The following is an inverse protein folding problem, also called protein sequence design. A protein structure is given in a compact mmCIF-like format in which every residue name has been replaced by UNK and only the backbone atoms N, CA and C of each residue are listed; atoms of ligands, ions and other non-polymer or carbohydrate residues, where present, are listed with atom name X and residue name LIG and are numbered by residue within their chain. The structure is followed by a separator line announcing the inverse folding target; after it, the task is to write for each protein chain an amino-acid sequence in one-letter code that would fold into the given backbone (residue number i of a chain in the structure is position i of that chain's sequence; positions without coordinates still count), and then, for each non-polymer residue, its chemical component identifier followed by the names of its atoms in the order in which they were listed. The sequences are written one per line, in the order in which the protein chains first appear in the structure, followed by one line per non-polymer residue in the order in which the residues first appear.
data_IF_284679625008
#
_entry.id   IF_284679625008
#
_cell.length_a   1.000
_cell.length_b   1.000
_cell.length_c   1.000
_cell.angle_alpha   90.00
_cell.angle_beta   90.00
_cell.angle_gamma   90.00
#
_symmetry.space_group_name_H-M   'P 1'
#
loop_
_entity.id
_entity.type
_entity.pdbx_description
1 polymer ?
#
# COMPACT_ATOMS: atom_id res chain seq x y z
N UNK A 1 -24.81 47.05 46.22
CA UNK A 1 -23.58 46.28 45.66
C UNK A 1 -23.33 45.01 45.22
N UNK A 2 -24.71 43.94 45.47
CA UNK A 2 -24.54 42.66 44.95
C UNK A 2 -24.99 42.34 43.84
N UNK A 3 -25.13 42.79 42.51
CA UNK A 3 -25.49 42.64 41.22
C UNK A 3 -24.10 42.80 40.31
N UNK A 4 -23.01 42.70 41.03
CA UNK A 4 -21.63 42.46 39.97
C UNK A 4 -21.27 41.02 40.86
N UNK A 5 -21.95 40.26 41.98
CA UNK A 5 -21.36 38.89 42.21
C UNK A 5 -22.40 37.80 41.48
N UNK A 6 -23.37 38.14 41.41
CA UNK A 6 -24.33 37.23 40.62
C UNK A 6 -24.08 37.31 39.17
N UNK A 7 -23.83 38.71 38.67
CA UNK A 7 -23.24 38.53 37.00
C UNK A 7 -21.55 37.52 36.56
N UNK A 8 -20.84 37.58 37.67
CA UNK A 8 -19.60 36.45 37.79
C UNK A 8 -19.73 35.19 38.21
N UNK A 9 -20.99 34.91 38.98
CA UNK A 9 -21.28 33.41 39.11
C UNK A 9 -21.95 32.71 38.08
N UNK A 10 -22.65 33.55 37.38
CA UNK A 10 -23.57 33.18 36.13
C UNK A 10 -22.32 33.02 34.77
N UNK A 11 -21.38 33.62 34.94
CA UNK A 11 -20.43 33.57 33.85
C UNK A 11 -19.55 32.44 33.99
N UNK A 12 -19.33 32.38 35.10
CA UNK A 12 -18.78 31.06 36.05
C UNK A 12 -18.90 29.70 35.34
N UNK A 13 -20.49 29.64 35.62
CA UNK A 13 -21.06 28.38 35.48
C UNK A 13 -21.71 28.27 34.06
N UNK A 14 -21.59 29.12 33.27
CA UNK A 14 -21.67 29.14 31.54
C UNK A 14 -20.05 28.55 31.51
N UNK A 15 -19.10 29.19 31.32
CA UNK A 15 -17.45 28.70 30.91
C UNK A 15 -17.68 27.43 31.46
N UNK A 16 -17.92 26.80 32.81
CA UNK A 16 -17.68 25.33 33.57
C UNK A 16 -18.48 24.56 32.61
N UNK A 17 -19.59 25.11 32.08
CA UNK A 17 -20.73 24.08 31.15
C UNK A 17 -20.29 23.82 29.82
N UNK A 18 -20.04 25.15 28.54
CA UNK A 18 -19.31 25.23 27.85
C UNK A 18 -18.27 23.90 28.12
N UNK A 19 -17.17 23.85 28.81
CA UNK A 19 -15.88 23.45 28.63
C UNK A 19 -16.44 21.78 29.08
N UNK A 20 -17.34 21.15 30.17
CA UNK A 20 -17.66 19.87 30.42
C UNK A 20 -18.15 19.19 28.62
N UNK A 21 -19.10 20.70 28.67
CA UNK A 21 -19.70 20.32 27.01
C UNK A 21 -18.63 19.83 26.06
N UNK A 22 -17.81 20.86 25.65
CA UNK A 22 -16.50 20.62 24.69
C UNK A 22 -15.76 19.00 24.88
N UNK A 23 -15.67 18.47 26.53
CA UNK A 23 -14.82 17.36 26.82
C UNK A 23 -15.47 16.14 26.70
N UNK A 24 -16.90 15.95 26.80
CA UNK A 24 -17.93 15.01 26.48
C UNK A 24 -18.04 15.00 24.60
N UNK A 25 -17.78 16.25 24.12
CA UNK A 25 -17.93 15.98 23.12
C UNK A 25 -16.78 15.32 21.86
N UNK A 26 -15.37 15.95 22.62
CA UNK A 26 -14.40 15.70 22.42
C UNK A 26 -14.27 14.29 22.85
N UNK A 27 -14.84 13.21 24.05
CA UNK A 27 -14.70 11.86 24.64
C UNK A 27 -15.38 11.32 23.47
N UNK A 28 -16.25 11.76 23.03
CA UNK A 28 -17.66 10.97 22.13
C UNK A 28 -16.97 11.08 20.99
N UNK A 29 -16.27 11.86 20.15
CA UNK A 29 -15.67 11.78 18.97
C UNK A 29 -14.79 11.35 18.55
N UNK A 30 -14.16 10.94 19.80
CA UNK A 30 -12.53 10.25 20.31
C UNK A 30 -12.78 8.85 20.28
N UNK A 31 -14.31 8.30 20.91
CA UNK A 31 -14.57 7.20 20.99
C UNK A 31 -15.49 6.52 19.81
N UNK A 32 -15.47 6.97 18.54
CA UNK A 32 -16.35 7.24 17.85
C UNK A 32 -15.43 6.43 17.01
N UNK A 33 -14.16 7.48 16.64
CA UNK A 33 -12.97 7.53 15.87
C UNK A 33 -12.33 5.90 16.19
N UNK A 34 -12.40 5.45 17.41
CA UNK A 34 -11.52 4.76 18.08
C UNK A 34 -12.34 3.12 17.61
N UNK A 35 -13.55 2.90 17.81
CA UNK A 35 -14.81 2.11 16.87
C UNK A 35 -14.60 1.93 15.50
N UNK A 36 -14.73 2.94 14.90
CA UNK A 36 -14.27 2.68 13.64
C UNK A 36 -13.04 2.00 13.60
N UNK A 37 -11.82 2.75 13.83
CA UNK A 37 -10.71 2.19 13.13
C UNK A 37 -10.85 0.50 13.77
N UNK A 38 -11.36 0.12 15.08
CA UNK A 38 -11.17 -1.56 15.70
C UNK A 38 -12.34 -2.17 14.44
N UNK A 39 -13.36 -1.49 13.60
CA UNK A 39 -14.63 -1.90 12.58
C UNK A 39 -13.66 -2.29 11.52
N UNK A 40 -12.57 -1.49 11.12
CA UNK A 40 -12.11 -1.55 9.79
C UNK A 40 -11.04 -2.32 10.02
N UNK A 41 -10.06 -2.69 11.01
CA UNK A 41 -9.58 -3.51 11.24
C UNK A 41 -9.67 -4.73 11.10
N UNK A 42 -11.45 -5.21 12.00
CA UNK A 42 -11.73 -6.07 12.05
C UNK A 42 -12.27 -7.17 10.74
N UNK A 43 -12.71 -5.83 9.94
CA UNK A 43 -13.29 -6.06 8.56
C UNK A 43 -11.86 -6.58 7.18
N UNK A 44 -11.10 -5.63 7.19
CA UNK A 44 -9.74 -5.37 6.47
C UNK A 44 -8.78 -6.70 6.71
N UNK A 45 -8.82 -7.05 8.24
CA UNK A 45 -7.82 -8.19 9.14
C UNK A 45 -9.15 -9.58 8.54
N UNK A 46 -10.41 -9.87 8.72
CA UNK A 46 -10.93 -11.07 8.44
C UNK A 46 -10.52 -10.87 7.22
N UNK A 47 -10.80 -10.47 5.99
CA UNK A 47 -10.21 -10.67 4.60
C UNK A 47 -9.05 -10.93 4.17
N UNK A 48 -7.90 -10.66 5.06
CA UNK A 48 -6.25 -11.29 5.11
C UNK A 48 -6.26 -12.04 5.62
N UNK A 49 -7.53 -12.91 6.65
CA UNK A 49 -7.12 -14.06 7.74
C UNK A 49 -7.62 -15.10 6.73
N UNK A 50 -9.21 -15.13 5.81
CA UNK A 50 -9.60 -15.64 4.18
C UNK A 50 -8.27 -16.12 3.51
N UNK A 51 -7.43 -15.36 2.78
CA UNK A 51 -5.95 -15.29 2.65
C UNK A 51 -5.15 -16.65 3.45
N UNK A 52 -4.76 -16.37 4.63
CA UNK A 52 -3.76 -17.14 5.01
C UNK A 52 -4.73 -18.55 5.35
N UNK A 53 -5.70 -18.52 5.25
CA UNK A 53 -6.80 -19.84 5.41
C UNK A 53 -6.66 -21.02 3.83
N UNK A 54 -6.50 -19.78 2.96
CA UNK A 54 -6.45 -20.54 1.51
C UNK A 54 -4.79 -20.85 1.00
N UNK A 55 -4.09 -20.54 2.03
CA UNK A 55 -2.56 -20.64 1.95
C UNK A 55 -2.16 -21.59 3.49
N UNK A 56 -2.54 -22.57 3.71
CA UNK A 56 -2.88 -23.38 4.94
C UNK A 56 -1.05 -24.29 4.72
N UNK A 57 -0.19 -23.97 4.20
CA UNK A 57 1.10 -24.96 4.16
C UNK A 57 2.38 -24.07 3.35
N UNK A 58 2.69 -23.07 3.61
CA UNK A 58 4.00 -22.30 3.57
C UNK A 58 4.52 -21.28 4.41
N UNK A 59 6.21 -21.28 4.46
CA UNK A 59 7.08 -20.30 5.09
C UNK A 59 6.72 -19.35 4.64
N UNK A 60 5.91 -18.46 4.31
CA UNK A 60 6.21 -17.41 3.75
C UNK A 60 6.00 -16.42 5.11
N UNK A 61 6.98 -15.45 5.03
CA UNK A 61 7.38 -14.23 5.79
C UNK A 61 6.03 -13.45 6.22
N UNK A 62 4.50 -13.43 7.07
CA UNK A 62 3.76 -13.41 7.34
C UNK A 62 3.73 -11.43 6.84
N UNK A 63 3.09 -10.48 5.79
CA UNK A 63 3.02 -9.71 6.00
C UNK A 63 2.75 -8.87 7.39
N UNK A 64 3.65 -7.81 7.71
CA UNK A 64 3.33 -6.98 9.24
C UNK A 64 2.42 -6.00 9.01
N UNK A 65 1.55 -6.05 10.03
CA UNK A 65 0.90 -4.69 10.28
C UNK A 65 1.41 -3.56 11.06
N UNK A 66 1.16 -2.99 10.30
CA UNK A 66 2.18 -0.98 10.36
C UNK A 66 0.59 -0.55 11.05
N UNK A 67 0.90 0.04 12.34
CA UNK A 67 0.16 1.07 12.81
C UNK A 67 0.03 2.61 12.40
N UNK A 68 -1.02 2.85 13.04
CA UNK A 68 -1.00 4.20 11.91
C UNK A 68 -0.08 5.72 12.17
N UNK A 69 0.49 5.63 13.61
CA UNK A 69 1.15 6.21 13.87
C UNK A 69 3.28 5.81 13.60
N UNK A 70 3.49 4.44 13.02
CA UNK A 70 4.39 4.50 12.98
C UNK A 70 4.20 4.59 10.82
N UNK A 71 3.48 4.78 10.15
CA UNK A 71 2.98 5.50 8.87
C UNK A 71 3.28 7.06 8.51
N UNK A 72 2.71 7.83 9.85
CA UNK A 72 2.76 8.91 9.66
C UNK A 72 3.98 9.87 10.28
N UNK A 73 4.78 9.06 11.14
CA UNK A 73 6.21 9.22 11.70
C UNK A 73 6.86 8.78 10.67
N UNK A 74 6.73 8.30 9.69
CA UNK A 74 7.87 7.82 8.46
C UNK A 74 7.27 8.26 7.36
N UNK A 75 6.04 8.84 7.23
CA UNK A 75 5.89 10.06 6.13
C UNK A 75 5.82 11.36 6.18
N UNK A 76 6.35 11.79 7.56
CA UNK A 76 5.82 13.51 8.32
C UNK A 76 4.86 13.48 7.53
N UNK A 77 3.75 12.75 8.06
CA UNK A 77 2.34 12.88 8.35
C UNK A 77 1.81 12.61 6.77
N UNK A 78 2.11 12.58 5.64
CA UNK A 78 2.13 11.83 4.47
C UNK A 78 2.16 13.12 3.60
N UNK A 79 3.38 13.85 4.04
CA UNK A 79 3.59 15.35 3.53
C UNK A 79 3.82 15.44 2.13
N UNK A 80 3.91 16.36 1.15
CA UNK A 80 3.48 15.92 -0.26
C UNK A 80 4.58 15.89 -0.77
N UNK A 81 6.33 16.80 -0.06
CA UNK A 81 7.61 16.59 -0.46
C UNK A 81 7.82 15.42 -0.79
N UNK A 82 7.38 14.17 0.07
CA UNK A 82 7.42 13.11 0.27
C UNK A 82 6.72 11.79 -0.43
N UNK A 83 5.98 12.64 -1.65
CA UNK A 83 5.17 11.62 -2.65
C UNK A 83 6.45 11.08 -3.96
N UNK A 84 6.57 10.30 -4.23
CA UNK A 84 6.82 9.66 -5.09
C UNK A 84 6.31 9.56 -6.51
N UNK A 85 4.94 9.21 -6.46
CA UNK A 85 4.45 9.10 -7.38
C UNK A 85 2.49 8.88 -7.44
N UNK A 86 1.71 9.54 -8.31
CA UNK A 86 0.51 9.02 -8.38
C UNK A 86 0.09 9.04 -9.73
N UNK A 87 -0.74 8.48 -9.72
CA UNK A 87 -1.46 7.46 -10.43
C UNK A 87 -3.34 6.97 -10.35
N UNK A 88 -4.14 6.65 -11.50
CA UNK A 88 -5.88 5.43 -11.11
C UNK A 88 -5.56 4.83 -9.77
N UNK A 89 -4.43 4.06 -8.74
CA UNK A 89 -4.45 3.20 -8.18
C UNK A 89 -4.33 4.08 -7.04
N UNK A 90 -4.07 5.36 -6.94
CA UNK A 90 -3.73 6.11 -5.80
C UNK A 90 -2.12 6.68 -6.31
N UNK A 91 -1.79 7.34 -4.70
CA UNK A 91 -1.01 8.19 -4.47
C UNK A 91 0.43 7.14 -3.36
N UNK A 92 1.48 7.13 -3.76
CA UNK A 92 2.52 6.38 -3.59
C UNK A 92 3.81 7.42 -2.63
N UNK A 93 4.01 7.25 -1.26
CA UNK A 93 4.65 8.05 -0.33
C UNK A 93 5.89 7.29 -0.20
N UNK A 94 6.79 8.07 0.07
CA UNK A 94 8.31 7.97 0.52
C UNK A 94 8.54 7.70 2.15
N UNK A 95 8.76 6.83 2.64
CA UNK A 95 8.40 6.84 4.34
C UNK A 95 10.06 6.23 4.76
N UNK A 96 10.57 6.35 5.63
CA UNK A 96 11.49 5.88 6.30
C UNK A 96 10.98 5.46 7.91
N UNK A 97 11.22 3.97 7.65
CA UNK A 97 10.95 3.39 9.02
C UNK A 97 11.62 3.37 11.03
N UNK A 98 11.77 3.24 11.62
CA UNK A 98 12.47 3.77 12.72
C UNK A 98 13.12 2.58 12.73
N UNK A 99 13.42 2.01 12.17
CA UNK A 99 15.05 0.94 11.56
C UNK A 99 15.27 1.73 10.18
N UNK A 100 15.44 2.64 10.07
CA UNK A 100 16.02 3.33 8.96
C UNK A 100 15.73 2.40 7.52
N UNK A 101 14.58 1.50 7.43
CA UNK A 101 14.27 1.07 6.24
C UNK A 101 13.61 1.88 4.92
N UNK A 102 13.90 2.38 4.14
CA UNK A 102 12.90 3.00 3.52
C UNK A 102 11.90 2.00 2.91
N UNK A 103 10.68 3.05 2.81
CA UNK A 103 9.59 2.07 2.23
C UNK A 103 9.11 2.88 1.27
N UNK A 104 8.06 2.34 0.76
CA UNK A 104 7.10 2.90 -0.50
C UNK A 104 5.91 2.98 -0.05
N UNK A 105 4.81 3.27 0.43
CA UNK A 105 3.50 3.68 1.11
C UNK A 105 2.72 3.99 -0.02
N UNK A 106 1.74 3.19 -0.81
CA UNK A 106 0.51 3.24 -1.65
C UNK A 106 -0.91 3.30 -1.23
N UNK A 107 -1.26 4.69 -1.38
CA UNK A 107 -2.50 5.16 -0.02
C UNK A 107 -3.32 5.44 -1.26
N UNK A 108 -4.58 4.73 -1.51
CA UNK A 108 -6.04 5.27 -2.04
C UNK A 108 -6.14 6.34 -2.53
N UNK A 109 -6.77 7.12 -3.40
CA UNK A 109 -7.18 8.33 -3.57
C UNK A 109 -8.58 8.03 -3.36
N UNK A 110 -9.58 6.89 -4.27
CA UNK A 110 -10.67 7.08 -3.69
C UNK A 110 -11.23 5.80 -2.74
N UNK A 111 -12.50 5.78 -2.28
CA UNK A 111 -12.49 4.84 -1.21
C UNK A 111 -13.79 4.09 -1.91
N UNK A 112 -13.64 3.47 -2.87
CA UNK A 112 -14.69 2.17 -3.47
C UNK A 112 -14.60 0.98 -2.96
N UNK A 113 -15.36 -0.12 -3.67
CA UNK A 113 -15.10 -1.39 -3.08
C UNK A 113 -14.23 -2.29 -3.78
N UNK A 114 -13.87 -1.69 -5.13
CA UNK A 114 -12.77 -1.74 -6.14
C UNK A 114 -11.83 -1.95 -5.39
N UNK A 115 -11.30 -1.05 -4.94
CA UNK A 115 -10.17 -0.78 -4.66
C UNK A 115 -9.75 -1.67 -3.29
N UNK A 116 -10.70 -1.99 -2.13
CA UNK A 116 -10.44 -3.38 -1.57
C UNK A 116 -10.68 -4.65 -2.28
N UNK A 117 -10.94 -5.13 -3.11
CA UNK A 117 -10.68 -5.97 -4.14
C UNK A 117 -9.15 -6.24 -4.75
N UNK A 118 -9.03 -4.92 -4.95
CA UNK A 118 -7.70 -4.59 -5.70
C UNK A 118 -6.40 -5.18 -4.44
N UNK A 119 -6.61 -4.49 -3.55
CA UNK A 119 -5.98 -4.53 -2.33
C UNK A 119 -5.37 -6.06 -1.60
N UNK A 120 -7.02 -6.74 -1.90
CA UNK A 120 -6.84 -8.31 -1.56
C UNK A 120 -6.44 -8.92 -2.39
N UNK A 121 -6.46 -8.59 -3.98
CA UNK A 121 -5.74 -9.72 -5.02
C UNK A 121 -4.37 -9.62 -4.62
N UNK A 122 -3.65 -8.22 -4.56
CA UNK A 122 -2.71 -7.86 -4.52
C UNK A 122 -1.63 -8.45 -3.13
N UNK A 123 -2.53 -8.07 -2.69
CA UNK A 123 -2.00 -9.06 -1.00
C UNK A 123 -1.20 -10.34 -1.13
N UNK A 124 -2.51 -11.48 -2.11
CA UNK A 124 -2.80 -12.55 -2.45
C UNK A 124 -1.53 -12.83 -3.50
N UNK A 125 -1.86 -11.95 -4.30
CA UNK A 125 -1.04 -12.75 -5.52
C UNK A 125 0.24 -12.32 -5.02
N UNK A 126 1.12 -11.06 -4.16
CA UNK A 126 2.49 -10.86 -3.73
C UNK A 126 2.85 -11.97 -2.47
N UNK A 127 1.88 -12.91 -1.68
CA UNK A 127 2.40 -13.69 -1.56
C UNK A 127 3.08 -15.01 -1.38
N UNK A 128 2.50 -15.42 -2.92
CA UNK A 128 2.75 -16.55 -2.96
C UNK A 128 3.76 -15.98 -4.20
N UNK A 129 4.52 -15.25 -4.47
CA UNK A 129 5.66 -14.96 -5.25
C UNK A 129 6.52 -14.90 -4.03
N UNK A 130 7.61 -15.71 -4.85
CA UNK A 130 9.23 -15.48 -4.32
C UNK A 130 10.30 -15.39 -5.41
N UNK A 131 10.32 -14.10 -5.68
CA UNK A 131 11.50 -13.89 -6.72
C UNK A 131 11.77 -12.09 -6.49
N UNK A 132 13.40 -12.16 -6.39
CA UNK A 132 13.82 -11.06 -6.37
C UNK A 132 13.72 -9.69 -7.05
N UNK A 133 13.08 -10.19 -8.43
CA UNK A 133 13.02 -9.41 -9.53
C UNK A 133 11.17 -9.01 -9.87
N UNK A 134 10.42 -9.14 -8.41
CA UNK A 134 9.20 -8.82 -8.18
C UNK A 134 9.44 -7.77 -6.81
N UNK A 135 8.62 -6.75 -6.77
CA UNK A 135 8.35 -5.81 -5.78
C UNK A 135 8.50 -6.35 -4.34
N UNK A 136 8.82 -6.52 -3.50
CA UNK A 136 8.14 -6.50 -2.00
C UNK A 136 7.24 -5.77 -1.32
N UNK A 137 6.60 -6.70 -1.06
CA UNK A 137 5.02 -6.45 -0.24
C UNK A 137 5.93 -6.91 1.16
N UNK A 138 5.94 -5.41 2.38
CA UNK A 138 6.22 -5.93 3.32
C UNK A 138 5.81 -5.66 4.28
N UNK A 139 4.29 -4.92 4.19
CA UNK A 139 2.96 -5.08 4.85
C UNK A 139 1.97 -4.57 5.01
N UNK A 140 1.07 -3.82 5.74
CA UNK A 140 -0.52 -3.18 5.24
C UNK A 140 -0.82 -2.53 6.70
N UNK A 141 -1.61 -1.65 6.51
CA UNK A 141 -2.59 -0.75 7.28
C UNK A 141 -4.03 -0.84 7.65
N UNK A 142 -4.61 -1.66 8.05
CA UNK A 142 -6.06 -1.81 7.91
C UNK A 142 -6.81 -1.12 8.55
N UNK A 143 -6.62 -0.16 9.50
CA UNK A 143 -7.86 0.75 10.32
C UNK A 143 -8.41 1.71 9.65
N UNK A 144 -8.38 1.61 8.08
CA UNK A 144 -8.59 2.48 7.70
C UNK A 144 -9.28 1.53 6.52
N UNK A 145 -10.78 2.47 5.65
CA UNK A 145 -11.68 2.26 4.86
C UNK A 145 -10.99 0.91 3.58
N UNK A 146 -10.43 1.65 3.13
CA UNK A 146 -9.37 1.28 2.28
C UNK A 146 -7.49 0.77 2.77
N UNK A 147 -7.47 -0.29 2.94
CA UNK A 147 -6.37 -0.08 3.45
C UNK A 147 -4.88 0.15 2.83
N UNK A 148 -4.05 0.34 3.40
CA UNK A 148 -2.66 1.01 2.65
C UNK A 148 -1.45 -0.25 2.30
N UNK A 149 -0.79 -0.43 1.63
CA UNK A 149 0.20 -0.84 0.97
C UNK A 149 1.49 -0.10 1.65
N UNK A 150 2.55 -0.77 2.07
CA UNK A 150 4.30 -0.95 2.36
C UNK A 150 4.59 -1.99 1.60
N UNK A 151 5.60 -1.26 0.82
CA UNK A 151 6.70 -1.97 0.15
C UNK A 151 7.80 -1.49 0.23
N UNK A 152 8.65 -2.58 0.02
CA UNK A 152 10.46 -1.97 -0.27
C UNK A 152 10.19 -1.03 -1.22
N UNK A 153 10.94 0.74 -1.16
CA UNK A 153 11.44 1.35 -1.89
C UNK A 153 12.49 1.23 -2.95
N UNK A 154 12.00 1.70 -4.02
CA UNK A 154 13.21 1.25 -5.36
C UNK A 154 13.53 2.51 -5.88
N UNK A 155 14.92 2.66 -6.09
CA UNK A 155 15.74 4.01 -5.89
C UNK A 155 15.05 4.60 -7.02
N UNK A 156 15.91 4.01 -8.66
CA UNK A 156 15.68 4.95 -9.70
C UNK A 156 14.37 4.64 -10.30
N UNK A 157 13.25 4.53 -9.85
CA UNK A 157 12.08 5.12 -10.00
C UNK A 157 11.11 4.31 -11.07
N UNK A 158 10.54 4.25 -12.54
CA UNK A 158 10.81 3.72 -12.99
C UNK A 158 10.67 3.59 -14.21
N UNK A 159 10.70 2.57 -14.93
CA UNK A 159 11.67 2.35 -16.64
C UNK A 159 11.07 3.23 -17.88
N UNK A 160 9.64 4.10 -17.19
CA UNK A 160 8.40 4.75 -18.00
C UNK A 160 9.53 6.22 -18.05
N UNK A 161 9.76 6.77 -16.73
CA UNK A 161 10.77 7.61 -16.36
C UNK A 161 12.16 7.69 -16.89
N UNK A 162 12.53 6.96 -17.26
CA UNK A 162 14.20 6.62 -18.55
C UNK A 162 13.85 6.33 -19.27
N UNK A 163 12.88 6.38 -19.97
CA UNK A 163 12.46 6.29 -21.36
C UNK A 163 11.92 7.67 -21.72
N UNK A 164 11.12 8.26 -20.75
CA UNK A 164 10.90 9.91 -21.01
C UNK A 164 11.86 11.25 -21.26
N UNK A 165 12.61 10.83 -20.19
CA UNK A 165 13.48 11.88 -19.79
C UNK A 165 14.63 11.51 -20.72
N UNK A 166 15.64 12.14 -21.33
CA UNK A 166 16.78 12.19 -22.15
C UNK A 166 17.77 12.00 -21.10
N UNK A 167 17.91 12.67 -20.15
CA UNK A 167 18.90 12.70 -18.79
C UNK A 167 19.30 10.91 -18.24
N UNK A 168 18.06 10.76 -18.29
CA UNK A 168 17.92 8.74 -17.58
C UNK A 168 18.18 8.31 -18.61
N UNK A 169 17.76 8.34 -19.96
CA UNK A 169 17.76 7.99 -20.84
C UNK A 169 19.27 7.11 -21.41
N UNK A 170 20.55 8.03 -21.31
CA UNK A 170 21.37 8.09 -21.55
C UNK A 170 22.13 7.20 -21.06
N UNK A 171 21.66 6.89 -19.53
CA UNK A 171 22.35 5.88 -18.53
C UNK A 171 21.78 4.28 -18.53
N UNK A 172 21.11 3.84 -19.44
CA UNK A 172 20.45 2.83 -20.08
C UNK A 172 21.67 2.26 -21.31
N UNK A 173 22.50 1.72 -21.08
CA UNK A 173 22.92 0.93 -22.26
C UNK A 173 22.55 0.38 -23.17
N UNK A 174 22.38 -0.49 -23.93
CA UNK A 174 22.24 -1.47 -24.58
C UNK A 174 22.11 -2.73 -23.84
N UNK A 175 23.50 -3.04 -23.46
CA UNK A 175 23.95 -4.15 -22.11
C UNK A 175 22.79 -3.84 -21.20
N UNK A 176 22.28 -2.96 -20.73
CA UNK A 176 21.67 -2.90 -19.17
C UNK A 176 19.74 -3.06 -19.90
N UNK A 177 19.48 -2.51 -20.80
CA UNK A 177 18.72 -2.68 -21.52
C UNK A 177 18.40 -4.45 -21.87
N UNK A 178 19.12 -4.95 -22.25
CA UNK A 178 19.04 -6.87 -22.41
C UNK A 178 18.86 -6.98 -21.15
N UNK A 179 19.50 -6.60 -19.95
CA UNK A 179 19.50 -7.14 -19.15
C UNK A 179 17.85 -6.85 -18.46
N UNK A 180 17.49 -5.53 -18.37
CA UNK A 180 16.51 -5.63 -17.98
C UNK A 180 15.16 -5.96 -18.79
N UNK A 181 15.01 -6.18 -19.81
CA UNK A 181 14.06 -7.55 -20.87
C UNK A 181 14.48 -8.93 -20.15
N UNK A 182 15.10 -9.53 -19.85
CA UNK A 182 15.79 -10.97 -19.54
C UNK A 182 15.24 -10.70 -17.94
N UNK A 183 15.48 -10.11 -17.28
CA UNK A 183 14.97 -9.97 -16.05
C UNK A 183 13.19 -9.93 -15.64
N UNK A 184 12.83 -9.06 -16.95
CA UNK A 184 10.88 -9.31 -17.24
C UNK A 184 10.79 -10.46 -17.57
N UNK A 185 11.11 -11.01 -18.54
CA UNK A 185 11.16 -12.25 -19.06
C UNK A 185 11.10 -13.22 -18.13
N UNK A 186 12.13 -13.91 -17.13
CA UNK A 186 12.48 -14.49 -16.25
C UNK A 186 11.53 -14.34 -15.31
N UNK A 187 10.89 -13.33 -14.50
CA UNK A 187 9.74 -12.69 -14.00
C UNK A 187 8.55 -13.59 -14.56
N UNK A 188 8.20 -13.45 -15.83
CA UNK A 188 7.37 -13.74 -16.38
C UNK A 188 6.71 -15.12 -16.58
N UNK A 189 8.32 -15.78 -16.77
CA UNK A 189 8.35 -17.41 -16.66
C UNK A 189 8.10 -18.02 -15.47
N UNK A 190 8.90 -17.26 -14.29
CA UNK A 190 8.62 -17.78 -13.00
C UNK A 190 6.77 -17.88 -12.66
N UNK A 191 6.68 -16.53 -12.55
CA UNK A 191 4.91 -16.32 -12.71
C UNK A 191 4.40 -17.18 -13.83
N UNK A 192 4.41 -17.96 -14.33
CA UNK A 192 3.47 -18.92 -15.19
C UNK A 192 3.79 -19.82 -14.92
N UNK A 193 4.85 -20.68 -14.84
CA UNK A 193 5.12 -21.83 -14.60
C UNK A 193 6.20 -22.54 -13.67
N UNK A 194 6.20 -21.50 -12.24
CA UNK A 194 7.21 -22.17 -11.15
C UNK A 194 6.62 -21.51 -10.11
N UNK A 195 5.59 -20.58 -10.43
CA UNK A 195 5.16 -20.26 -8.92
C UNK A 195 3.46 -21.38 -8.40
N UNK A 196 3.49 -21.21 -7.13
CA UNK A 196 2.77 -22.47 -6.64
C UNK A 196 1.40 -22.75 -7.34
N UNK A 197 0.73 -21.59 -7.73
CA UNK A 197 -0.79 -21.27 -8.44
C UNK A 197 0.14 -20.37 -9.90
N UNK A 198 -0.28 -20.71 -11.14
CA UNK A 198 0.32 -20.18 -12.05
C UNK A 198 -0.52 -18.48 -11.95
N UNK A 199 0.03 -17.36 -12.28
CA UNK A 199 -0.24 -16.08 -12.25
C UNK A 199 -0.29 -15.45 -13.50
N UNK A 200 -1.24 -15.01 -13.83
CA UNK A 200 -1.27 -13.82 -14.72
C UNK A 200 -1.04 -12.84 -14.39
N UNK A 201 -0.03 -11.29 -14.99
CA UNK A 201 0.03 -9.97 -14.50
C UNK A 201 -1.06 -9.27 -15.01
N UNK A 202 -1.24 -9.33 -16.02
CA UNK A 202 -2.38 -8.33 -17.06
C UNK A 202 -1.84 -7.36 -17.68
N UNK A 203 -0.95 -7.08 -16.38
CA UNK A 203 -0.48 -5.19 -16.76
C UNK A 203 0.79 -4.84 -16.83
N UNK A 204 1.38 -5.60 -17.46
CA UNK A 204 2.84 -5.14 -17.85
C UNK A 204 3.30 -4.15 -18.88
N UNK A 205 4.01 -3.26 -18.08
CA UNK A 205 3.94 -2.10 -18.87
C UNK A 205 5.15 -0.93 -18.64
N UNK A 206 5.96 0.27 -19.26
CA UNK A 206 6.97 0.63 -18.73
C UNK A 206 7.06 1.15 -17.10
N UNK A 207 5.30 1.40 -16.58
CA UNK A 207 5.14 2.49 -15.92
C UNK A 207 4.94 1.23 -14.61
N UNK A 208 4.92 -0.19 -14.74
CA UNK A 208 4.90 -1.27 -13.83
C UNK A 208 6.81 -1.42 -13.78
N UNK A 209 7.31 -1.29 -14.37
CA UNK A 209 8.63 -1.79 -14.19
C UNK A 209 9.33 -0.73 -13.02
N UNK A 210 9.98 -1.49 -12.27
CA UNK A 210 10.97 -0.23 -11.31
C UNK A 210 12.64 -0.33 -11.54
N UNK A 211 13.42 0.40 -11.38
CA UNK A 211 14.89 -0.17 -11.58
C UNK A 211 15.37 -0.07 -9.85
N UNK A 212 15.98 -0.64 -9.57
CA UNK A 212 17.14 -0.73 -8.27
C UNK A 212 17.93 0.32 -8.34
N UNK A 213 19.34 0.22 -7.34
CA UNK A 213 20.11 1.39 -7.56
C UNK A 213 21.22 0.62 -8.91
N UNK A 214 21.19 -0.44 -8.57
CA UNK A 214 21.86 -1.44 -10.15
C UNK A 214 21.22 -1.30 -11.59
N UNK A 215 20.37 0.04 -11.64
CA UNK A 215 19.42 -0.83 -12.58
C UNK A 215 18.81 -2.22 -13.00
N UNK A 216 18.68 -2.71 -12.28
CA UNK A 216 17.83 -4.05 -11.74
C UNK A 216 16.93 -3.77 -12.16
N UNK A 217 15.64 -4.52 -13.03
CA UNK A 217 14.30 -4.78 -12.95
C UNK A 217 13.91 -5.06 -11.73
N UNK A 218 12.80 -4.26 -11.67
CA UNK A 218 11.58 -4.79 -10.22
C UNK A 218 10.63 -4.68 -10.74
N UNK A 219 9.22 -5.81 -11.19
CA UNK A 219 7.90 -6.02 -11.73
C UNK A 219 7.08 -5.72 -10.65
N UNK A 220 6.23 -4.50 -10.66
CA UNK A 220 5.46 -3.98 -9.43
C UNK A 220 3.75 -3.77 -10.03
N UNK A 221 3.18 -3.56 -9.80
CA UNK A 221 1.52 -3.22 -9.56
C UNK A 221 0.97 -4.57 -9.72
N UNK A 222 0.49 -5.72 -8.64
CA UNK A 222 -0.21 -7.12 -9.32
C UNK A 222 -1.91 -6.86 -9.30
N UNK A 223 -2.26 -5.53 -8.87
CA UNK A 223 -3.87 -5.26 -8.75
C UNK A 223 -4.73 -6.06 -9.62
N UNK A 224 -4.28 -6.24 -10.85
CA UNK A 224 -4.86 -6.95 -12.19
C UNK A 224 -4.61 -8.17 -12.46
N UNK A 225 -4.02 -8.69 -11.70
CA UNK A 225 -3.24 -9.59 -11.80
C UNK A 225 -4.46 -11.12 -11.49
N UNK A 226 -4.03 -12.31 -12.26
CA UNK A 226 -5.24 -13.47 -12.11
C UNK A 226 -4.40 -14.45 -11.70
N UNK A 227 -4.45 -15.13 -10.90
CA UNK A 227 -4.09 -16.50 -9.98
C UNK A 227 -5.37 -17.78 -11.29
N UNK A 228 -4.42 -18.99 -11.81
CA UNK A 228 -4.96 -19.67 -12.68
C UNK A 228 -4.99 -20.86 -12.11
N UNK A 229 -6.09 -21.63 -11.99
CA UNK A 229 -6.42 -22.47 -10.86
C UNK A 229 -5.87 -23.60 -12.34
N UNK A 230 -5.03 -24.93 -11.66
CA UNK A 230 -4.21 -25.94 -12.53
C UNK A 230 -5.28 -27.03 -13.44
N UNK A 231 -6.84 -26.77 -12.93
CA UNK A 231 -7.96 -27.42 -13.78
C UNK A 231 -8.38 -26.59 -14.75
N UNK A 232 -8.13 -24.82 -14.78
CA UNK A 232 -8.79 -24.22 -16.05
C UNK A 232 -7.78 -24.28 -17.20
N UNK A 233 -6.93 -25.01 -18.04
CA UNK A 233 -6.27 -25.30 -19.09
C UNK A 233 -6.96 -24.83 -20.50
N UNK A 234 -7.96 -23.42 -20.11
CA UNK A 234 -8.54 -23.11 -20.95
C UNK A 234 -8.76 -21.62 -21.10
N UNK A 235 -7.51 -20.56 -21.14
CA UNK A 235 -7.95 -18.98 -20.80
C UNK A 235 -8.23 -18.92 -22.36
N UNK A 236 -9.57 -18.24 -22.85
CA UNK A 236 -9.62 -18.01 -24.13
C UNK A 236 -9.16 -16.76 -23.97
N UNK A 237 -8.64 -16.13 -24.67
CA UNK A 237 -7.83 -15.12 -25.12
C UNK A 237 -8.95 -14.25 -25.70
N UNK A 238 -10.20 -12.96 -25.39
CA UNK A 238 -10.45 -12.68 -25.64
C UNK A 238 -9.49 -11.64 -26.59
N UNK A 239 -9.63 -11.21 -28.01
CA UNK A 239 -9.25 -10.21 -28.33
C UNK A 239 -9.70 -8.98 -28.25
#
# INVERSE_FOLDING_TARGET
SEKPVLYTGIAAGIIVLLFSLAFLYLGHQKRKLIRLKEQYFKQNGSLLLQQRLYERDRTAKAAKIYSAEELEKATDNFDESRRVGQGGCGTVYKGSLPNDTVVAIKKSKLVEQSQIERFINEVIVLSQVNNCNVIQLLGCYLETKVPLLVYEFVDNGTLFDHILNPNKSSKLSWETRSRIASKIAGVLSYLHSTASTPIIHQDVKWANILLDANYTAKVSDFEASRLVPLDETQLSTLV
#
